data_IF_595815561431
#
_entry.id   IF_595815561431
#
_cell.length_a   1.000
_cell.length_b   1.000
_cell.length_c   1.000
_cell.angle_alpha   90.00
_cell.angle_beta   90.00
_cell.angle_gamma   90.00
#
_symmetry.space_group_name_H-M   'P 1'
#
loop_
_entity.id
_entity.type
_entity.pdbx_description
1 polymer ?
#
# COMPACT_ATOMS: atom_id res chain seq x y z
N UNK A 1 2.62 9.75 8.37
CA UNK A 1 3.70 8.94 7.92
C UNK A 1 3.69 8.91 6.59
N UNK A 2 4.78 8.48 5.70
CA UNK A 2 5.06 8.24 4.13
C UNK A 2 4.80 6.87 4.08
N UNK A 3 4.09 6.48 2.85
CA UNK A 3 4.16 4.58 2.26
C UNK A 3 5.24 4.93 1.08
N UNK A 4 6.09 4.03 1.04
CA UNK A 4 6.45 4.10 -0.82
C UNK A 4 4.89 3.24 -1.09
N UNK A 5 4.63 4.12 -2.71
CA UNK A 5 3.64 3.56 -3.06
C UNK A 5 4.31 3.58 -4.63
N UNK A 6 4.19 1.85 -5.53
CA UNK A 6 4.54 1.51 -6.27
C UNK A 6 3.27 1.73 -7.62
N UNK A 7 4.12 2.57 -9.06
CA UNK A 7 2.95 2.76 -9.82
C UNK A 7 2.63 1.57 -10.87
N UNK A 8 1.75 1.04 -10.62
CA UNK A 8 1.65 -0.65 -11.52
C UNK A 8 1.84 -0.62 -13.58
N UNK A 9 1.16 0.64 -13.52
CA UNK A 9 1.56 1.34 -15.16
C UNK A 9 2.55 1.82 -15.42
N UNK A 10 3.40 2.39 -14.73
CA UNK A 10 4.43 3.36 -14.55
C UNK A 10 5.70 2.59 -14.40
N UNK A 11 5.64 1.60 -13.43
CA UNK A 11 6.98 1.18 -12.59
C UNK A 11 7.81 1.84 -11.42
N UNK A 12 6.99 2.80 -11.46
CA UNK A 12 7.98 4.17 -10.52
C UNK A 12 6.97 4.36 -9.21
N UNK A 13 8.35 4.02 -8.09
CA UNK A 13 7.96 4.52 -7.05
C UNK A 13 7.85 5.44 -6.31
N UNK A 14 7.18 6.04 -5.63
CA UNK A 14 7.10 7.40 -4.87
C UNK A 14 6.20 6.77 -3.48
N UNK A 15 6.61 7.99 -3.14
CA UNK A 15 6.68 7.87 -1.25
C UNK A 15 4.92 9.21 -1.14
N UNK A 16 3.99 8.89 -0.64
CA UNK A 16 3.07 9.31 -0.45
C UNK A 16 2.53 9.47 1.02
N UNK A 17 2.20 10.48 1.76
CA UNK A 17 1.25 10.55 3.19
C UNK A 17 -0.31 10.80 2.81
N UNK A 18 -0.38 10.86 1.68
CA UNK A 18 -2.21 11.37 1.19
C UNK A 18 -2.65 9.88 0.75
N UNK A 19 -2.94 9.09 1.87
CA UNK A 19 -3.67 7.83 1.83
C UNK A 19 -5.19 7.26 2.45
N UNK A 20 -5.78 7.05 2.23
CA UNK A 20 -6.49 6.16 3.31
C UNK A 20 -6.88 4.50 3.27
N UNK A 21 -7.10 4.05 4.59
CA UNK A 21 -7.55 2.72 4.31
C UNK A 21 -9.11 2.89 3.71
N UNK A 22 -8.94 1.93 3.34
CA UNK A 22 -10.38 1.53 2.36
C UNK A 22 -11.01 0.31 2.52
N UNK A 23 -10.16 -0.56 3.40
CA UNK A 23 -10.57 -1.82 3.82
C UNK A 23 -9.52 -2.31 4.94
N UNK A 24 -10.24 -3.20 5.83
CA UNK A 24 -9.14 -3.39 7.03
C UNK A 24 -9.67 -4.82 7.69
N UNK A 25 -9.13 -5.71 6.82
CA UNK A 25 -9.98 -7.15 7.47
C UNK A 25 -8.48 -7.60 8.96
N UNK A 26 -8.08 -6.78 9.64
CA UNK A 26 -6.89 -6.86 10.51
C UNK A 26 -5.72 -7.93 10.21
N UNK A 27 -5.26 -8.61 10.66
CA UNK A 27 -4.23 -9.38 10.87
C UNK A 27 -4.20 -10.89 10.14
N UNK A 28 -4.34 -11.50 9.05
CA UNK A 28 -4.21 -12.69 8.48
C UNK A 28 -3.00 -13.57 8.76
N UNK A 29 -2.93 -14.74 9.08
CA UNK A 29 -1.80 -15.77 8.81
C UNK A 29 -1.75 -16.29 7.43
N UNK A 30 -0.85 -15.98 6.73
CA UNK A 30 -0.48 -16.66 5.48
C UNK A 30 -0.30 -18.69 5.73
N UNK A 31 0.03 -19.27 4.91
CA UNK A 31 -0.12 -20.03 4.58
C UNK A 31 1.39 -21.08 5.53
N UNK A 32 2.76 -19.63 4.79
CA UNK A 32 3.63 -20.11 5.64
C UNK A 32 3.68 -19.83 7.05
N UNK A 33 2.55 -19.25 7.63
CA UNK A 33 2.53 -19.22 9.24
C UNK A 33 2.55 -17.90 9.92
N UNK A 34 3.08 -16.53 8.84
CA UNK A 34 3.52 -15.15 8.90
C UNK A 34 2.26 -14.67 9.34
N UNK A 35 2.23 -13.64 9.79
CA UNK A 35 1.48 -12.55 10.35
C UNK A 35 1.04 -11.42 9.28
N UNK A 36 0.11 -11.12 8.61
CA UNK A 36 0.58 -9.91 7.75
C UNK A 36 -1.18 -9.24 8.24
N UNK A 37 -0.58 -8.07 7.88
CA UNK A 37 -1.80 -7.11 8.23
C UNK A 37 -2.40 -7.18 6.89
N UNK A 38 -3.81 -8.01 6.57
CA UNK A 38 -4.73 -7.59 5.38
C UNK A 38 -5.62 -6.06 5.46
N UNK A 39 -5.23 -5.27 4.98
CA UNK A 39 -5.72 -3.76 4.66
C UNK A 39 -5.32 -3.73 3.31
N UNK A 40 -6.08 -2.91 2.92
CA UNK A 40 -6.30 -1.96 1.57
C UNK A 40 -5.98 -0.45 1.99
N UNK A 41 -4.96 0.45 1.37
CA UNK A 41 -5.12 1.61 1.43
C UNK A 41 -5.11 2.62 -0.40
N UNK A 42 -6.35 3.13 -0.14
CA UNK A 42 -6.26 3.99 -1.58
C UNK A 42 -5.24 5.27 -1.43
N UNK A 43 -4.96 5.83 -2.49
CA UNK A 43 -4.21 6.91 -2.66
C UNK A 43 -5.50 8.45 -2.49
N UNK A 44 -5.59 8.88 -1.97
CA UNK A 44 -6.72 10.13 -1.63
C UNK A 44 -6.52 10.98 -3.33
N UNK A 45 -5.39 11.43 -3.67
CA UNK A 45 -4.72 11.79 -5.00
C UNK A 45 -4.77 10.89 -6.12
N UNK A 46 -4.84 11.23 -7.52
CA UNK A 46 -4.49 9.98 -8.71
C UNK A 46 -2.70 10.33 -8.65
N UNK A 47 -2.33 9.42 -8.82
CA UNK A 47 -1.22 8.67 -9.18
C UNK A 47 -0.49 9.95 -10.36
N UNK A 48 0.25 10.56 -9.54
CA UNK A 48 1.15 11.76 -10.64
C UNK A 48 1.84 11.40 -11.77
N UNK A 49 1.71 10.15 -11.91
CA UNK A 49 2.27 9.25 -13.01
C UNK A 49 1.68 8.87 -13.99
N UNK A 50 0.45 8.14 -13.44
CA UNK A 50 -0.41 7.57 -14.71
C UNK A 50 -1.93 8.32 -14.29
N UNK A 51 -2.16 8.99 -13.67
CA UNK A 51 -3.40 9.54 -13.34
C UNK A 51 -4.78 8.79 -13.01
N UNK A 52 -4.03 7.66 -12.29
CA UNK A 52 -4.96 6.93 -11.60
C UNK A 52 -5.26 6.67 -10.15
N UNK A 53 -6.35 6.38 -9.62
CA UNK A 53 -6.32 6.02 -8.52
C UNK A 53 -5.94 4.32 -7.94
N UNK A 54 -4.92 4.18 -7.81
CA UNK A 54 -4.52 2.95 -7.12
C UNK A 54 -4.68 2.53 -5.35
N UNK A 55 -5.14 1.45 -5.41
CA UNK A 55 -5.14 0.49 -4.28
C UNK A 55 -4.24 -0.40 -3.92
N UNK A 56 -3.67 -0.28 -2.96
CA UNK A 56 -2.86 -1.27 -2.72
C UNK A 56 -2.89 -1.52 -1.09
N UNK A 57 -2.31 -2.85 -1.48
CA UNK A 57 -2.33 -4.30 0.19
C UNK A 57 -1.47 -3.52 1.06
N UNK A 58 -1.42 -3.53 2.13
CA UNK A 58 -0.57 -2.76 3.22
C UNK A 58 0.56 -4.15 3.54
N UNK A 59 0.06 -5.42 3.38
CA UNK A 59 1.03 -6.25 2.80
C UNK A 59 1.90 -6.66 1.95
N UNK A 60 1.52 -5.67 0.65
CA UNK A 60 2.30 -5.42 -0.46
C UNK A 60 3.34 -4.12 -0.59
N UNK A 61 2.96 -3.88 0.79
CA UNK A 61 3.51 -2.35 1.62
C UNK A 61 4.83 -2.16 1.99
N UNK A 62 6.00 -1.95 1.32
CA UNK A 62 7.26 -2.52 2.38
C UNK A 62 7.14 -1.15 3.63
N UNK A 63 7.19 -1.66 4.31
CA UNK A 63 7.05 -0.59 5.94
C UNK A 63 8.59 0.03 5.90
N UNK A 64 9.00 1.26 5.90
CA UNK A 64 10.27 1.57 6.31
C UNK A 64 10.77 1.72 7.56
N UNK A 65 10.22 0.56 8.12
CA UNK A 65 10.02 0.53 10.31
C UNK A 65 10.53 -0.89 10.07
N UNK A 66 10.80 -1.45 9.17
CA UNK A 66 11.46 -2.74 9.67
C UNK A 66 12.55 -2.96 10.31
N UNK A 67 12.79 -2.77 11.87
CA UNK A 67 13.50 -2.75 12.45
C UNK A 67 13.86 -4.30 13.43
#
# INVERSE_FOLDING_TARGET
>A
MKLIFVCPNESKAFESADYRIVENKGVITDAAGNKALDAKVALNKPCSYCGHKHIYHVSELSCPFSG
#
